data_IF_254508199450
#
_entry.id   IF_254508199450
#
_cell.length_a   1.000
_cell.length_b   1.000
_cell.length_c   1.000
_cell.angle_alpha   90.00
_cell.angle_beta   90.00
_cell.angle_gamma   90.00
#
_symmetry.space_group_name_H-M   'P 1'
#
loop_
_entity.id
_entity.type
_entity.pdbx_description
1 polymer ?
#
# COMPACT_ATOMS: atom_id res chain seq x y z
N UNK A 1 -10.08 -0.96 4.47
CA UNK A 1 -9.73 -0.21 4.00
C UNK A 1 -8.17 -0.59 3.45
N UNK A 2 -8.08 -0.85 2.32
CA UNK A 2 -6.29 -0.94 2.14
C UNK A 2 -5.39 -0.05 1.65
N UNK A 3 -4.40 -0.10 2.54
CA UNK A 3 -3.76 0.95 1.81
C UNK A 3 -2.84 0.67 0.97
N UNK A 4 -2.40 1.62 -0.46
CA UNK A 4 -1.53 1.15 -1.39
C UNK A 4 -0.33 2.06 -1.09
N UNK A 5 0.97 2.42 -1.41
CA UNK A 5 1.97 2.92 -1.67
C UNK A 5 1.92 4.23 -1.35
N UNK A 6 0.99 4.80 -2.06
CA UNK A 6 1.09 6.59 -2.75
C UNK A 6 0.22 6.98 -1.44
N UNK A 7 -0.61 5.74 -1.19
CA UNK A 7 -1.39 6.78 0.72
C UNK A 7 -0.83 6.78 1.32
N UNK A 8 0.19 5.65 1.37
CA UNK A 8 0.98 5.86 2.90
C UNK A 8 1.63 6.85 2.84
N UNK A 9 2.50 7.12 1.70
CA UNK A 9 3.58 8.25 1.49
C UNK A 9 2.86 9.66 1.07
N UNK A 10 1.92 9.51 0.73
CA UNK A 10 1.18 10.90 0.72
C UNK A 10 0.51 11.62 1.70
N UNK A 11 0.54 10.53 2.94
CA UNK A 11 0.05 10.91 4.03
C UNK A 11 1.39 11.51 5.02
N UNK A 12 2.32 10.55 5.15
CA UNK A 12 3.30 10.41 6.06
C UNK A 12 4.35 11.74 4.94
N UNK A 13 4.61 12.60 4.05
CA UNK A 13 5.00 13.76 3.10
C UNK A 13 4.31 15.20 3.50
N UNK A 14 3.02 14.71 4.14
CA UNK A 14 1.95 15.20 4.12
C UNK A 14 1.65 16.31 2.75
N UNK A 15 1.05 15.35 1.73
CA UNK A 15 1.05 16.14 0.20
C UNK A 15 -0.34 16.47 0.50
N UNK A 16 -1.14 17.62 -0.52
CA UNK A 16 -2.41 17.90 -0.62
C UNK A 16 -3.50 17.27 -0.10
N UNK A 17 -3.32 16.13 -0.68
CA UNK A 17 -4.31 14.64 -0.23
C UNK A 17 -4.49 14.65 0.73
N UNK A 18 -3.70 14.29 1.32
CA UNK A 18 -3.36 13.36 2.79
C UNK A 18 -4.54 14.06 4.18
N UNK A 19 -5.35 14.94 4.01
CA UNK A 19 -6.55 15.45 5.08
C UNK A 19 -7.61 14.35 4.43
N UNK A 20 -8.08 14.38 3.32
CA UNK A 20 -9.06 13.12 2.53
C UNK A 20 -8.68 12.26 2.96
N UNK A 21 -7.89 11.68 2.54
CA UNK A 21 -7.22 10.29 2.75
C UNK A 21 -6.91 9.43 4.55
N UNK A 22 -7.08 10.70 5.32
CA UNK A 22 -7.21 10.40 6.72
C UNK A 22 -8.47 10.97 7.53
N UNK A 23 -9.09 11.47 6.43
CA UNK A 23 -10.50 11.43 6.44
C UNK A 23 -11.56 9.79 6.67
N UNK A 24 -10.89 9.55 5.26
CA UNK A 24 -11.29 8.01 4.90
C UNK A 24 -11.26 6.66 5.48
N UNK A 25 -9.57 7.13 6.36
CA UNK A 25 -9.34 6.41 7.14
C UNK A 25 -9.76 6.03 8.38
N UNK A 26 -10.29 7.48 9.21
CA UNK A 26 -10.95 7.57 10.24
C UNK A 26 -12.54 6.98 9.99
N UNK A 27 -12.91 7.16 9.18
CA UNK A 27 -14.24 5.95 9.00
C UNK A 27 -14.39 4.29 8.70
N UNK A 28 -12.84 4.03 7.95
CA UNK A 28 -12.90 2.48 7.96
C UNK A 28 -12.89 1.72 9.27
N UNK A 29 -13.81 0.47 9.70
CA UNK A 29 -13.67 0.21 9.94
C UNK A 29 -12.24 -0.88 10.80
N UNK A 30 -11.71 -1.12 9.71
CA UNK A 30 -10.18 -2.15 9.48
C UNK A 30 -9.37 -1.42 8.54
N UNK A 31 -8.44 -0.69 9.19
CA UNK A 31 -7.18 -0.38 8.12
C UNK A 31 -6.05 -1.70 7.84
N UNK A 32 -5.83 -1.64 6.47
CA UNK A 32 -4.38 -2.62 6.08
C UNK A 32 -3.92 -2.33 5.37
N UNK A 33 -2.73 -3.11 5.55
CA UNK A 33 -1.39 -2.93 4.16
C UNK A 33 -0.47 -4.32 3.96
N UNK A 34 -0.41 -4.45 2.34
CA UNK A 34 0.53 -5.64 2.24
C UNK A 34 1.76 -5.61 2.60
N UNK A 35 2.45 -6.50 3.33
CA UNK A 35 3.73 -6.49 3.75
C UNK A 35 4.59 -5.68 2.82
N UNK A 36 4.38 -6.03 1.59
CA UNK A 36 5.59 -5.52 0.36
C UNK A 36 4.94 -4.30 -0.11
N UNK A 37 4.30 -3.60 0.28
CA UNK A 37 3.56 -2.54 -0.11
C UNK A 37 3.95 -1.06 1.00
N UNK A 38 4.17 -1.83 2.72
CA UNK A 38 4.96 -1.35 3.70
C UNK A 38 6.34 -1.17 3.23
N UNK A 39 7.11 -1.72 2.42
CA UNK A 39 8.58 -2.25 2.35
C UNK A 39 8.77 -0.99 1.20
N UNK A 40 7.82 -0.93 0.12
CA UNK A 40 7.85 -0.21 -0.99
C UNK A 40 7.84 1.20 -0.26
N UNK A 41 7.15 1.38 0.34
CA UNK A 41 6.47 3.12 1.39
C UNK A 41 8.08 3.38 1.91
N UNK A 42 8.22 2.56 2.25
CA UNK A 42 9.63 2.81 3.48
C UNK A 42 10.77 2.90 2.68
N UNK A 43 11.38 2.37 1.57
CA UNK A 43 11.98 2.59 0.26
C UNK A 43 11.45 4.09 -0.52
N UNK A 44 10.82 4.48 -0.33
CA UNK A 44 10.34 5.83 -0.98
C UNK A 44 10.83 7.00 0.00
N UNK A 45 10.06 6.86 0.85
CA UNK A 45 10.20 7.18 2.10
C UNK A 45 12.05 7.95 2.86
N UNK A 46 12.80 6.32 2.24
CA UNK A 46 13.97 6.90 2.30
C UNK A 46 14.89 8.14 1.96
N UNK A 47 14.33 7.61 0.38
CA UNK A 47 14.71 8.16 -0.35
C UNK A 47 14.42 10.12 -0.66
N UNK A 48 13.18 9.96 0.09
CA UNK A 48 12.61 11.53 0.22
C UNK A 48 13.05 11.88 1.53
N UNK A 49 13.33 11.61 2.64
CA UNK A 49 13.87 11.99 3.83
C UNK A 49 15.65 11.60 3.73
N UNK A 50 16.17 11.19 2.43
CA UNK A 50 17.57 10.96 2.74
C UNK A 50 18.10 10.43 4.20
N UNK A 51 17.52 8.95 4.47
CA UNK A 51 17.76 8.46 5.59
C UNK A 51 16.93 7.07 5.95
N UNK A 52 17.01 6.35 6.99
CA UNK A 52 16.24 5.37 7.49
C UNK A 52 15.08 5.58 7.59
N UNK A 53 13.79 5.26 7.28
CA UNK A 53 12.55 5.83 7.16
C UNK A 53 12.17 4.50 8.11
N UNK A 54 13.01 3.46 8.81
CA UNK A 54 11.74 1.69 9.21
C UNK A 54 10.85 2.94 10.50
N UNK A 55 11.56 3.50 11.55
CA UNK A 55 10.75 4.36 12.49
C UNK A 55 10.05 4.88 12.25
N UNK A 56 9.73 5.70 11.50
CA UNK A 56 8.98 6.34 10.90
C UNK A 56 7.03 5.55 10.27
N UNK A 57 7.89 4.55 9.96
CA UNK A 57 6.92 3.77 9.12
C UNK A 57 6.40 2.82 10.27
N UNK A 58 7.21 2.19 11.26
CA UNK A 58 6.30 1.53 12.62
C UNK A 58 6.03 2.23 13.06
N UNK A 59 6.20 3.56 12.97
CA UNK A 59 5.17 4.75 14.20
C UNK A 59 3.75 4.76 13.18
N UNK A 60 4.06 4.71 12.34
CA UNK A 60 2.55 4.43 11.55
C UNK A 60 1.87 3.33 11.95
N UNK A 61 2.13 2.23 11.47
CA UNK A 61 1.57 1.25 11.55
C UNK A 61 0.78 1.14 13.00
N UNK A 62 1.44 1.89 13.97
CA UNK A 62 1.08 1.05 15.45
C UNK A 62 0.18 2.31 15.19
N UNK A 63 0.39 3.63 15.17
CA UNK A 63 -0.54 4.62 15.50
C UNK A 63 -2.08 4.76 15.03
N UNK A 64 -1.67 3.92 13.72
CA UNK A 64 -3.25 3.77 12.96
C UNK A 64 -3.98 1.99 12.82
N UNK A 65 -2.90 0.99 14.12
CA UNK A 65 -3.38 0.19 14.01
C UNK A 65 -3.38 -0.48 12.60
N UNK A 66 -2.63 -0.57 12.08
CA UNK A 66 -2.95 -0.97 10.40
C UNK A 66 -2.62 -2.85 10.74
N UNK A 67 -3.20 -3.08 9.78
CA UNK A 67 -3.16 -4.33 9.79
C UNK A 67 -2.29 -5.06 8.85
N UNK A 68 -0.81 -5.97 9.18
CA UNK A 68 -0.18 -6.18 8.18
C UNK A 68 -0.40 -7.82 7.38
N UNK A 69 -0.76 -7.18 6.36
CA UNK A 69 -1.22 -8.60 5.48
C UNK A 69 -0.09 -9.08 4.86
N UNK A 70 0.61 -10.37 5.20
CA UNK A 70 1.38 -11.27 4.75
C UNK A 70 1.11 -11.58 3.44
N UNK A 71 2.27 -11.68 2.45
CA UNK A 71 2.42 -11.59 1.22
C UNK A 71 2.84 -13.35 0.71
N UNK A 72 1.36 -14.57 0.67
CA UNK A 72 1.96 -15.86 0.29
C UNK A 72 1.84 -16.02 -1.40
N UNK A 73 1.80 -17.64 -1.26
CA UNK A 73 1.79 -18.09 -2.43
C UNK A 73 0.35 -17.67 -3.22
N UNK A 74 -0.32 -17.63 -2.25
CA UNK A 74 -2.22 -17.21 -3.08
C UNK A 74 -2.07 -15.47 -3.38
N UNK A 75 -1.23 -14.94 -2.82
CA UNK A 75 -1.49 -13.45 -3.31
C UNK A 75 -0.56 -13.40 -4.09
N UNK A 76 0.61 -13.95 -4.58
CA UNK A 76 1.26 -13.84 -5.54
C UNK A 76 0.55 -14.26 -7.07
N UNK A 77 -0.20 -15.68 -6.74
CA UNK A 77 -0.80 -15.73 -8.07
C UNK A 77 -1.78 -14.80 -8.56
N UNK A 78 -3.00 -14.42 -7.25
CA UNK A 78 -4.01 -13.44 -7.86
C UNK A 78 -3.00 -11.61 -8.29
N UNK A 79 -1.93 -11.71 -7.48
CA UNK A 79 -1.40 -10.49 -8.13
C UNK A 79 -0.65 -10.45 -9.75
N UNK A 80 -0.41 -11.88 -10.34
CA UNK A 80 0.32 -12.00 -11.54
C UNK A 80 -1.11 -12.38 -12.63
N UNK A 81 -1.95 -12.52 -12.09
CA UNK A 81 -3.44 -12.65 -12.82
C UNK A 81 -3.63 -11.38 -12.76
N UNK A 82 -3.60 -10.47 -12.18
CA UNK A 82 -3.99 -9.35 -12.05
C UNK A 82 -2.85 -8.32 -13.51
N UNK A 83 -1.75 -8.44 -13.03
CA UNK A 83 -1.05 -8.36 -14.16
C UNK A 83 -0.91 -8.51 -15.46
N UNK A 84 -1.58 -9.71 -15.30
CA UNK A 84 -1.29 -9.98 -17.25
C UNK A 84 -2.62 -9.53 -17.54
N UNK A 85 -4.14 -9.70 -16.81
CA UNK A 85 -5.16 -8.70 -17.42
C UNK A 85 -5.09 -7.84 -17.48
N UNK A 86 -4.76 -6.63 -16.42
CA UNK A 86 -4.44 -5.20 -16.25
C UNK A 86 -3.36 -4.18 -16.07
N UNK A 87 -2.22 -5.00 -16.39
CA UNK A 87 -0.83 -4.61 -16.14
C UNK A 87 -0.75 -3.58 -17.16
N UNK A 88 0.45 -2.83 -16.81
CA UNK A 88 0.95 -1.83 -17.95
C UNK A 88 1.73 -2.51 -19.02
N UNK A 89 0.95 -2.11 -19.75
CA UNK A 89 1.33 -2.59 -21.72
C UNK A 89 0.14 -3.37 -21.91
N UNK A 90 -0.69 -3.94 -20.98
CA UNK A 90 -1.71 -4.88 -21.44
C UNK A 90 -2.98 -4.56 -21.12
N UNK A 91 -3.36 -3.51 -20.30
CA UNK A 91 -4.91 -2.77 -20.39
C UNK A 91 -4.66 -1.46 -19.81
N UNK A 92 -5.86 -1.01 -20.33
CA UNK A 92 -5.78 1.11 -19.83
C UNK A 92 -5.72 1.05 -18.83
N UNK A 93 -5.88 -0.10 -17.49
CA UNK A 93 -5.62 0.12 -16.08
C UNK A 93 -4.30 0.36 -15.79
N UNK A 94 -3.59 -0.20 -17.04
CA UNK A 94 -2.17 0.18 -16.34
C UNK A 94 -1.24 -0.13 -15.22
N UNK A 95 -1.87 -1.47 -14.29
CA UNK A 95 -1.34 -1.91 -12.74
C UNK A 95 0.32 -1.81 -12.66
N UNK A 96 0.63 -1.51 -12.03
CA UNK A 96 2.34 -1.39 -11.65
C UNK A 96 2.36 -2.34 -10.88
N UNK A 97 3.67 -2.84 -10.44
CA UNK A 97 4.19 -3.84 -9.36
C UNK A 97 2.82 -3.84 -8.23
N UNK A 98 3.07 -2.38 -7.64
CA UNK A 98 2.53 -2.07 -6.72
C UNK A 98 1.10 -2.40 -6.11
N UNK A 99 0.71 -1.94 -7.86
CA UNK A 99 -0.83 -1.90 -7.47
C UNK A 99 -1.49 -3.44 -7.78
N UNK A 100 -0.60 -4.33 -8.07
CA UNK A 100 -0.67 -5.96 -8.30
C UNK A 100 -0.83 -6.54 -7.21
N UNK A 101 0.08 -6.12 -6.16
CA UNK A 101 -0.01 -6.34 -4.48
C UNK A 101 -1.10 -5.86 -3.76
N UNK A 102 -1.44 -4.82 -3.94
CA UNK A 102 -2.38 -3.63 -3.17
C UNK A 102 -3.90 -4.71 -4.09
N UNK A 103 -4.20 -4.92 -4.93
CA UNK A 103 -4.87 -5.77 -5.88
C UNK A 103 -5.18 -7.00 -5.18
N UNK A 104 -4.12 -7.95 -5.15
CA UNK A 104 -4.39 -9.44 -4.32
C UNK A 104 -4.68 -9.38 -3.01
N UNK A 105 -3.79 -8.43 -2.32
CA UNK A 105 -4.37 -7.69 -0.91
C UNK A 105 -5.88 -7.99 -0.30
N UNK A 106 -6.63 -6.69 -1.05
CA UNK A 106 -7.36 -6.59 -1.09
C UNK A 106 -8.38 -7.70 -1.29
N UNK A 107 -8.04 -8.37 -2.44
CA UNK A 107 -8.94 -9.68 -3.09
C UNK A 107 -8.38 -10.69 -2.30
N UNK A 108 -7.59 -11.07 -1.07
CA UNK A 108 -7.62 -12.51 -0.31
C UNK A 108 -8.29 -11.72 0.88
N UNK A 109 -8.38 -10.51 1.52
CA UNK A 109 -8.85 -9.89 2.34
C UNK A 109 -10.09 -10.39 2.85
N UNK A 110 -10.56 -10.88 1.73
CA UNK A 110 -12.37 -10.96 1.74
C UNK A 110 -12.92 -9.46 1.58
#
# INVERSE_FOLDING_TARGET
MILDASAIVSILIGEPDSARLLQHMAEAPVLAAAAPTLLESTMVLSRHFKGDARAVMNEFVREFQIEVIPFSRDHYDVAADAFYRFGKGQHAASLNFGDCMSYAAARLSG
#
